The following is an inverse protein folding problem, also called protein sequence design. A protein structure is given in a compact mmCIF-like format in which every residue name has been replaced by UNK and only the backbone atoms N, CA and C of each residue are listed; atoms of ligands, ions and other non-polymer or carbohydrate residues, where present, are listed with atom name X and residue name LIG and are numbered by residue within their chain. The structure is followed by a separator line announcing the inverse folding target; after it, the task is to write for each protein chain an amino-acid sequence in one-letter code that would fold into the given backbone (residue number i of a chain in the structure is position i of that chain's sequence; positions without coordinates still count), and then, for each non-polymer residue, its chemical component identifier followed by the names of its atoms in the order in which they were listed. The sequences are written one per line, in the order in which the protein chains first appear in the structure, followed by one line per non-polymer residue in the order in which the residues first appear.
data_IF_833525378046
#
_entry.id   IF_833525378046
#
_cell.length_a   1.000
_cell.length_b   1.000
_cell.length_c   1.000
_cell.angle_alpha   90.00
_cell.angle_beta   90.00
_cell.angle_gamma   90.00
#
_symmetry.space_group_name_H-M   'P 1'
#
loop_
_entity.id
_entity.type
_entity.pdbx_description
1 polymer ?
#
# COMPACT_ATOMS: atom_id res chain seq x y z
N UNK A 1 0.03 0.05 15.94
CA UNK A 1 -1.38 0.95 16.30
C UNK A 1 -1.86 2.26 15.46
N UNK A 2 -1.27 3.37 15.30
CA UNK A 2 -1.80 4.48 14.77
C UNK A 2 -1.75 4.08 13.03
N UNK A 3 -1.15 3.52 12.22
CA UNK A 3 -1.08 3.01 10.99
C UNK A 3 -2.45 2.16 10.99
N UNK A 4 -2.37 1.33 12.08
CA UNK A 4 -3.39 0.17 11.59
C UNK A 4 -4.70 1.22 12.02
N UNK A 5 -5.03 1.85 13.10
CA UNK A 5 -6.46 2.68 12.67
C UNK A 5 -6.63 3.47 12.00
N UNK A 6 -5.81 4.10 11.35
CA UNK A 6 -5.70 5.16 9.95
C UNK A 6 -6.13 3.98 8.71
N UNK A 7 -5.67 2.80 8.40
CA UNK A 7 -6.04 2.07 7.60
C UNK A 7 -7.37 1.56 7.80
N UNK A 8 -7.59 1.01 8.61
CA UNK A 8 -9.04 0.77 8.95
C UNK A 8 -10.47 2.24 8.74
N UNK A 9 -9.86 3.33 8.85
CA UNK A 9 -10.36 4.21 8.77
C UNK A 9 -10.55 4.49 7.54
N UNK A 10 -9.49 4.31 6.51
CA UNK A 10 -9.76 4.49 5.00
C UNK A 10 -10.43 3.31 4.66
N UNK A 11 -10.62 1.77 5.29
CA UNK A 11 -11.43 1.29 4.66
C UNK A 11 -12.90 1.61 5.00
N UNK A 12 -13.13 2.16 6.08
CA UNK A 12 -14.92 2.69 6.08
C UNK A 12 -14.97 3.63 4.91
N UNK A 13 -14.39 4.58 4.97
CA UNK A 13 -14.45 5.86 3.92
C UNK A 13 -14.30 5.20 2.66
N UNK A 14 -13.48 4.23 2.19
CA UNK A 14 -13.96 3.74 1.05
C UNK A 14 -15.27 3.05 0.60
N UNK A 15 -15.75 2.42 1.94
CA UNK A 15 -17.05 1.23 2.25
C UNK A 15 -18.66 2.18 2.09
N UNK A 16 -18.02 3.78 2.36
CA UNK A 16 -19.35 4.98 2.73
C UNK A 16 -19.29 5.41 0.82
N UNK A 17 -18.40 5.28 -0.08
CA UNK A 17 -18.63 6.19 -1.62
C UNK A 17 -19.72 5.32 -2.04
N UNK A 18 -20.91 5.71 -2.29
CA UNK A 18 -21.78 5.22 -2.99
C UNK A 18 -21.65 5.10 -4.41
N UNK A 19 -20.71 5.51 -5.60
CA UNK A 19 -20.43 5.40 -6.66
C UNK A 19 -18.82 5.27 -6.61
N UNK A 20 -18.11 4.24 -6.40
CA UNK A 20 -16.86 3.85 -6.42
C UNK A 20 -16.24 3.91 -7.81
N UNK A 21 -16.81 4.31 -8.89
CA UNK A 21 -16.56 4.19 -9.89
C UNK A 21 -16.46 5.92 -10.77
N UNK A 22 -17.07 6.63 -9.50
CA UNK A 22 -17.05 7.87 -10.22
C UNK A 22 -15.47 8.74 -9.94
N UNK A 23 -15.25 9.08 -11.01
CA UNK A 23 -13.71 9.79 -11.09
C UNK A 23 -14.02 11.15 -10.33
N UNK A 24 -12.61 11.45 -10.32
CA UNK A 24 -12.72 13.09 -9.65
C UNK A 24 -11.99 13.83 -10.95
N UNK A 25 -11.69 14.80 -10.82
CA UNK A 25 -11.34 15.59 -11.70
C UNK A 25 -9.97 15.87 -11.94
N UNK A 26 -9.14 15.19 -11.26
CA UNK A 26 -7.41 14.55 -11.99
C UNK A 26 -7.79 13.16 -12.86
N UNK A 27 -7.11 12.74 -13.83
CA UNK A 27 -6.85 11.39 -14.50
C UNK A 27 -6.47 10.80 -13.72
N UNK A 28 -6.93 9.39 -13.70
CA UNK A 28 -6.34 8.45 -13.05
C UNK A 28 -7.50 8.35 -11.80
N UNK A 29 -7.12 9.24 -10.91
CA UNK A 29 -7.76 9.25 -9.68
C UNK A 29 -9.52 8.98 -9.88
N UNK A 30 -10.01 8.26 -8.81
CA UNK A 30 -11.25 8.02 -8.28
C UNK A 30 -11.96 9.13 -7.22
N UNK A 31 -13.46 9.03 -6.84
CA UNK A 31 -13.69 9.81 -5.55
C UNK A 31 -13.62 9.05 -4.48
N UNK A 32 -13.44 7.47 -4.55
CA UNK A 32 -12.77 6.80 -3.00
C UNK A 32 -11.45 7.22 -2.65
N UNK A 33 -10.69 7.69 -3.67
CA UNK A 33 -9.26 7.99 -3.37
C UNK A 33 -9.62 9.26 -2.36
N UNK A 34 -9.60 10.24 -2.90
CA UNK A 34 -10.34 11.34 -2.10
C UNK A 34 -10.89 11.39 -1.10
N UNK A 35 -11.70 10.53 -0.72
CA UNK A 35 -12.30 9.73 0.37
C UNK A 35 -11.63 9.23 1.47
N UNK A 36 -10.83 8.25 0.88
CA UNK A 36 -9.78 7.93 1.96
C UNK A 36 -9.11 8.65 2.37
N UNK A 37 -8.38 9.49 1.27
CA UNK A 37 -6.70 10.44 1.88
C UNK A 37 -7.29 11.52 2.99
N UNK A 38 -8.52 12.44 2.86
CA UNK A 38 -8.73 13.61 3.77
C UNK A 38 -8.71 13.14 5.22
N UNK A 39 -9.47 11.95 5.44
CA UNK A 39 -9.79 11.44 6.88
C UNK A 39 -8.18 10.77 7.37
N UNK A 40 -7.36 9.89 6.77
CA UNK A 40 -6.04 9.93 7.07
C UNK A 40 -5.58 10.69 7.05
N UNK A 41 -4.75 11.52 6.25
CA UNK A 41 -4.43 12.83 6.52
C UNK A 41 -4.25 13.47 7.73
N UNK A 42 -5.45 13.76 8.05
CA UNK A 42 -5.89 14.36 9.48
C UNK A 42 -5.55 13.91 10.54
N UNK A 43 -5.91 12.44 10.32
CA UNK A 43 -5.65 11.70 11.55
C UNK A 43 -4.07 11.70 11.63
N UNK A 44 -3.07 11.50 11.10
CA UNK A 44 -1.46 11.57 10.96
C UNK A 44 -1.02 12.76 11.32
N UNK A 45 -1.73 14.35 10.87
CA UNK A 45 -1.47 15.38 11.15
C UNK A 45 -1.57 15.55 12.45
N UNK A 46 -2.84 15.01 13.11
CA UNK A 46 -3.08 15.09 14.48
C UNK A 46 -2.54 14.68 15.58
N UNK A 47 -1.76 13.28 15.02
CA UNK A 47 -0.59 12.45 15.78
C UNK A 47 0.82 13.29 16.01
N UNK A 48 0.82 14.44 14.74
CA UNK A 48 2.42 15.30 15.27
C UNK A 48 2.87 14.70 14.05
N UNK A 49 2.67 13.99 12.64
CA UNK A 49 3.35 13.43 12.02
C UNK A 49 3.03 14.20 10.34
N UNK A 50 4.35 15.11 9.87
CA UNK A 50 4.07 15.22 8.51
C UNK A 50 3.42 14.19 7.52
N UNK A 51 3.05 14.37 6.48
CA UNK A 51 2.92 13.48 5.37
C UNK A 51 2.63 13.70 3.93
N UNK A 52 3.23 12.87 3.11
CA UNK A 52 3.24 12.93 2.09
C UNK A 52 2.36 11.99 1.40
N UNK A 53 1.19 12.59 1.07
CA UNK A 53 0.46 11.46 0.10
C UNK A 53 0.75 11.39 -1.10
N UNK A 54 -0.15 10.47 -1.60
CA UNK A 54 -0.16 10.06 -3.35
C UNK A 54 -1.51 11.40 -3.77
N UNK A 55 -2.05 11.36 -3.14
CA UNK A 55 -3.41 11.94 -3.54
C UNK A 55 -3.27 13.30 -3.39
N UNK A 56 -2.72 13.72 -1.91
CA UNK A 56 -3.17 15.58 -1.94
C UNK A 56 -1.60 15.91 -1.92
N UNK A 57 -0.26 15.29 -1.77
CA UNK A 57 0.71 15.68 -1.92
C UNK A 57 1.21 16.02 -0.45
N UNK A 58 2.34 16.92 -0.25
CA UNK A 58 2.99 17.31 1.29
C UNK A 58 2.00 17.78 2.38
N UNK A 59 1.80 17.82 3.46
CA UNK A 59 1.04 18.19 4.26
C UNK A 59 2.53 18.37 5.76
N UNK A 60 2.98 19.42 5.90
CA UNK A 60 3.62 19.65 7.38
C UNK A 60 5.01 18.98 7.09
N UNK A 61 5.86 19.16 5.72
CA UNK A 61 6.86 19.26 5.20
C UNK A 61 7.98 19.55 6.90
N UNK A 62 8.00 19.93 7.41
CA UNK A 62 8.33 21.04 8.29
C UNK A 62 8.93 19.95 9.28
N UNK A 63 8.06 19.00 9.72
CA UNK A 63 8.20 18.16 10.82
C UNK A 63 8.73 16.79 10.48
N UNK A 64 9.73 16.42 11.19
CA UNK A 64 10.99 15.70 11.94
C UNK A 64 10.82 13.98 11.12
N UNK A 65 9.42 13.65 11.70
CA UNK A 65 8.95 12.42 11.41
C UNK A 65 7.79 12.46 10.22
N UNK A 66 7.62 11.78 8.90
CA UNK A 66 7.32 12.03 7.84
C UNK A 66 6.86 10.53 7.41
N UNK A 67 5.02 10.92 7.16
CA UNK A 67 4.73 9.46 6.70
C UNK A 67 4.40 9.94 5.32
N UNK A 68 4.90 8.52 4.71
CA UNK A 68 4.53 8.25 2.82
C UNK A 68 3.41 7.70 2.91
N UNK A 69 2.43 7.42 2.05
CA UNK A 69 1.14 7.39 2.48
C UNK A 69 0.79 7.27 0.80
N UNK A 70 -0.20 5.87 0.12
CA UNK A 70 -1.01 5.85 -0.68
C UNK A 70 -2.15 5.17 -0.13
N UNK A 71 -3.37 5.99 0.22
CA UNK A 71 -4.44 5.10 0.51
C UNK A 71 -4.93 4.26 0.14
N UNK A 72 -5.00 3.81 -1.23
CA UNK A 72 -5.81 3.06 -1.68
C UNK A 72 -4.90 2.69 -2.88
N UNK A 73 -3.48 1.97 -2.95
CA UNK A 73 -2.94 1.24 -3.72
C UNK A 73 -3.72 -0.17 -4.61
N UNK A 74 -4.05 0.17 -5.80
CA UNK A 74 -4.70 -0.46 -6.39
C UNK A 74 -6.55 0.30 -6.94
N UNK A 75 -6.41 1.82 -6.92
CA UNK A 75 -7.60 2.16 -6.60
C UNK A 75 -8.97 1.25 -8.32
N UNK A 76 -8.09 0.86 -9.27
CA UNK A 76 -9.12 0.29 -10.25
C UNK A 76 -9.62 -1.04 -9.66
N UNK A 77 -8.88 -1.63 -8.86
CA UNK A 77 -8.86 -2.81 -8.05
C UNK A 77 -10.14 -2.67 -6.95
N UNK A 78 -10.10 -1.53 -6.07
CA UNK A 78 -10.68 -1.06 -5.08
C UNK A 78 -12.32 -0.90 -5.99
N UNK A 79 -12.45 -0.12 -6.78
CA UNK A 79 -13.59 0.58 -7.67
C UNK A 79 -14.24 -0.69 -8.07
N UNK A 80 -14.26 -1.85 -8.20
CA UNK A 80 -14.51 -2.59 -9.55
C UNK A 80 -14.66 -3.97 -8.32
N UNK A 81 -14.20 -3.47 -6.74
CA UNK A 81 -14.68 -4.75 -5.91
C UNK A 81 -13.44 -5.88 -5.64
N UNK A 82 -12.42 -6.03 -6.72
CA UNK A 82 -11.68 -6.77 -6.67
C UNK A 82 -10.51 -6.84 -5.32
N UNK A 83 -9.90 -8.20 -5.04
CA UNK A 83 -9.42 -8.53 -3.50
C UNK A 83 -7.95 -8.37 -3.73
N UNK A 84 -7.69 -7.22 -4.36
CA UNK A 84 -6.03 -6.81 -4.63
C UNK A 84 -6.09 -5.24 -4.46
N UNK A 85 -5.91 -5.23 -3.68
CA UNK A 85 -5.85 -3.44 -2.98
C UNK A 85 -5.61 -3.14 -1.52
N UNK A 86 -4.78 -2.45 -1.59
CA UNK A 86 -4.26 -2.18 -0.33
C UNK A 86 -4.08 -0.19 0.33
N UNK A 87 -3.93 -0.25 1.49
CA UNK A 87 -3.38 0.56 1.96
C UNK A 87 -2.20 0.34 2.14
N UNK A 88 -1.17 1.82 1.72
CA UNK A 88 0.61 1.94 2.69
C UNK A 88 0.84 3.04 2.84
N UNK A 89 1.23 2.81 3.66
CA UNK A 89 1.77 3.86 5.34
C UNK A 89 3.31 3.18 5.46
N UNK A 90 4.22 4.92 5.22
CA UNK A 90 5.66 3.83 6.05
C UNK A 90 6.20 5.79 6.68
N UNK A 91 6.73 5.16 8.20
CA UNK A 91 6.95 6.46 8.40
C UNK A 91 8.19 6.58 8.40
N UNK A 92 8.81 7.61 8.06
CA UNK A 92 10.38 7.89 8.04
C UNK A 92 11.20 8.76 8.95
N UNK A 93 12.16 9.02 9.20
CA UNK A 93 12.70 9.63 10.54
C UNK A 93 13.87 9.75 9.45
N UNK A 94 15.33 11.03 10.25
CA UNK A 94 16.68 11.23 9.50
C UNK A 94 17.02 10.28 8.66
N UNK A 95 16.59 8.79 9.44
CA UNK A 95 17.85 7.95 8.82
C UNK A 95 17.06 6.85 7.82
N UNK A 96 15.48 7.62 7.40
CA UNK A 96 15.03 6.82 6.62
C UNK A 96 13.80 5.95 6.67
N UNK A 97 13.11 5.10 6.35
CA UNK A 97 12.26 3.83 6.73
C UNK A 97 12.19 3.19 8.20
N UNK A 98 11.28 3.88 8.91
CA UNK A 98 11.16 3.16 10.05
C UNK A 98 10.00 2.29 10.40
N UNK A 99 8.87 2.82 10.36
CA UNK A 99 7.93 1.66 10.34
C UNK A 99 7.03 1.70 9.24
N UNK A 100 6.36 0.54 8.97
CA UNK A 100 5.27 0.26 7.59
C UNK A 100 4.75 -0.37 7.60
N UNK A 101 3.41 0.01 7.24
CA UNK A 101 2.37 -1.04 7.37
C UNK A 101 1.60 -1.28 5.90
N UNK A 102 1.34 -2.65 5.17
CA UNK A 102 0.37 -2.56 3.84
C UNK A 102 -0.71 -3.29 4.46
N UNK A 103 -1.92 -2.56 4.44
CA UNK A 103 -3.51 -3.43 4.33
C UNK A 103 -3.64 -3.80 3.61
N UNK A 104 -4.23 -5.46 3.02
CA UNK A 104 -5.03 -5.46 2.10
C UNK A 104 -6.60 -5.49 2.64
N UNK A 105 -7.06 -3.99 2.22
CA UNK A 105 -7.96 -3.78 2.72
C UNK A 105 -9.70 -4.92 2.16
N UNK A 106 -9.15 -5.73 1.22
CA UNK A 106 -10.51 -6.44 0.76
C UNK A 106 -10.57 -7.94 1.68
N UNK A 107 -9.61 -8.43 2.23
CA UNK A 107 -9.05 -9.33 2.90
C UNK A 107 -8.84 -9.05 4.50
N UNK A 108 -8.30 -8.26 4.44
CA UNK A 108 -7.71 -7.55 5.97
C UNK A 108 -6.38 -8.34 6.35
N UNK A 109 -6.05 -8.88 5.71
CA UNK A 109 -4.20 -9.23 5.80
C UNK A 109 -3.30 -7.94 6.13
N UNK A 110 -2.87 -7.78 6.78
CA UNK A 110 -1.37 -6.48 7.57
C UNK A 110 -0.24 -7.21 7.54
N UNK A 111 0.83 -6.17 6.65
CA UNK A 111 1.89 -6.52 6.51
C UNK A 111 2.97 -5.28 7.31
N UNK A 112 3.49 -5.85 8.54
CA UNK A 112 4.11 -4.44 9.11
C UNK A 112 5.59 -4.57 9.08
N UNK A 113 6.50 -3.40 9.34
CA UNK A 113 7.61 -4.22 9.59
C UNK A 113 8.29 -2.55 10.28
N UNK A 114 9.44 -3.28 11.23
CA UNK A 114 10.08 -2.19 11.63
C UNK A 114 11.68 -2.07 11.65
N UNK A 115 12.45 -1.19 11.14
CA UNK A 115 13.79 -1.16 11.21
C UNK A 115 14.84 -1.93 12.28
N UNK A 116 14.99 -2.77 11.91
CA UNK A 116 15.83 -3.50 13.17
C UNK A 116 15.37 -4.44 13.70
N UNK A 117 13.61 -4.57 13.14
CA UNK A 117 12.83 -5.12 13.68
C UNK A 117 12.35 -6.43 13.32
N UNK A 118 12.58 -6.36 12.09
CA UNK A 118 11.99 -7.29 10.74
C UNK A 118 10.51 -6.84 10.21
N UNK A 119 10.20 -8.24 9.73
CA UNK A 119 8.62 -7.56 9.48
C UNK A 119 7.55 -9.03 9.50
N UNK A 120 6.42 -8.43 9.72
CA UNK A 120 5.23 -9.69 10.07
C UNK A 120 4.18 -9.49 9.06
N UNK A 121 3.66 -11.01 8.95
CA UNK A 121 1.81 -10.81 8.53
C UNK A 121 1.15 -11.41 9.49
N UNK A 122 0.48 -10.49 9.61
CA UNK A 122 -0.52 -10.91 10.93
C UNK A 122 -0.73 -11.39 11.89
N UNK A 123 0.73 -10.03 12.69
CA UNK A 123 1.52 -11.13 13.76
C UNK A 123 2.61 -12.11 13.79
N UNK A 124 2.61 -12.68 12.99
CA UNK A 124 3.52 -13.74 12.50
C UNK A 124 4.92 -13.16 11.86
N UNK A 125 5.77 -13.36 12.56
CA UNK A 125 7.02 -12.67 11.68
C UNK A 125 7.62 -13.74 10.26
N UNK A 126 7.98 -12.70 9.57
CA UNK A 126 8.35 -13.79 8.23
C UNK A 126 9.62 -13.80 7.99
N UNK A 127 9.88 -15.30 7.52
CA UNK A 127 11.76 -15.51 7.32
C UNK A 127 11.94 -15.23 6.05
N UNK A 128 13.44 -14.69 6.00
CA UNK A 128 13.50 -14.76 4.28
C UNK A 128 13.71 -16.02 3.66
N UNK A 129 13.09 -15.43 2.43
CA UNK A 129 12.74 -16.78 2.00
C UNK A 129 14.29 -16.36 0.71
N UNK A 130 14.42 -17.52 0.10
CA UNK A 130 16.00 -18.25 -1.03
C UNK A 130 15.07 -18.00 -2.25
N UNK A 131 15.35 -17.06 -3.02
CA UNK A 131 14.93 -16.92 -4.14
C UNK A 131 14.87 -17.75 -5.03
N UNK A 132 14.06 -18.17 -5.94
CA UNK A 132 14.49 -18.86 -7.13
C UNK A 132 15.26 -18.53 -8.57
N UNK A 133 15.79 -19.41 -9.20
CA UNK A 133 16.20 -18.75 -10.43
C UNK A 133 14.87 -17.75 -11.27
N UNK A 134 15.27 -16.90 -11.89
CA UNK A 134 14.06 -16.09 -13.20
C UNK A 134 13.72 -17.10 -13.80
N UNK A 135 13.67 -18.06 -14.26
CA UNK A 135 13.22 -19.40 -15.25
C UNK A 135 12.06 -20.31 -14.68
N UNK A 136 12.86 -20.01 -13.33
CA UNK A 136 11.52 -21.12 -12.11
C UNK A 136 10.86 -19.88 -11.45
N UNK A 137 10.31 -18.91 -11.59
CA UNK A 137 10.24 -17.27 -10.55
C UNK A 137 8.29 -16.92 -11.50
N UNK A 138 7.48 -16.91 -10.65
CA UNK A 138 6.60 -16.02 -10.88
C UNK A 138 6.68 -14.82 -10.47
N UNK A 139 6.94 -13.92 -11.16
CA UNK A 139 6.78 -12.21 -11.14
C UNK A 139 5.83 -11.72 -11.02
N UNK A 140 5.25 -10.77 -10.02
CA UNK A 140 5.06 -9.77 -10.39
C UNK A 140 4.95 -8.76 -11.48
N UNK A 141 3.79 -8.26 -11.99
CA UNK A 141 4.17 -7.01 -13.19
C UNK A 141 2.84 -6.07 -12.95
N UNK A 142 3.87 -4.90 -12.72
CA UNK A 142 2.54 -3.37 -13.27
C UNK A 142 2.49 -2.95 -14.38
N UNK A 143 1.41 -2.91 -14.95
CA UNK A 143 1.16 -2.64 -16.41
C UNK A 143 1.71 -3.80 -17.66
N UNK A 144 2.01 -3.65 -18.95
CA UNK A 144 2.38 -4.13 -19.72
C UNK A 144 3.87 -4.41 -20.04
N UNK A 145 4.25 -5.60 -19.63
CA UNK A 145 6.16 -5.45 -20.03
C UNK A 145 6.39 -5.69 -21.24
N UNK A 146 7.66 -4.83 -22.06
CA UNK A 146 7.41 -4.51 -23.27
C UNK A 146 8.23 -5.94 -23.93
N UNK A 147 8.76 -6.92 -22.81
CA UNK A 147 9.33 -8.05 -23.39
C UNK A 147 9.55 -9.41 -22.28
N UNK A 148 9.65 -10.28 -22.44
CA UNK A 148 9.61 -11.23 -21.48
C UNK A 148 11.38 -11.64 -20.82
N UNK A 149 11.18 -11.71 -19.77
CA UNK A 149 12.76 -11.46 -19.21
C UNK A 149 12.95 -13.15 -18.41
N UNK A 150 12.55 -13.97 -19.30
CA UNK A 150 12.73 -15.29 -18.54
C UNK A 150 11.97 -16.25 -17.98
N UNK A 151 10.93 -15.21 -17.41
CA UNK A 151 10.16 -15.98 -15.92
C UNK A 151 9.29 -17.11 -16.07
N UNK A 152 9.04 -17.97 -15.53
CA UNK A 152 8.17 -19.10 -15.94
C UNK A 152 7.21 -18.73 -15.87
N UNK A 153 6.24 -18.04 -15.00
CA UNK A 153 4.73 -17.38 -15.14
C UNK A 153 4.75 -15.77 -14.62
N UNK A 154 4.00 -15.11 -14.94
CA UNK A 154 3.40 -13.96 -14.67
C UNK A 154 1.94 -13.57 -13.80
N UNK A 155 2.22 -12.26 -13.01
CA UNK A 155 0.80 -11.90 -12.76
C UNK A 155 0.56 -10.42 -12.65
N UNK A 156 -0.28 -9.69 -12.96
CA UNK A 156 -0.30 -8.46 -13.12
C UNK A 156 -1.57 -8.14 -12.19
N UNK A 157 -1.69 -7.85 -10.87
CA UNK A 157 -2.78 -7.75 -9.69
C UNK A 157 -3.12 -6.35 -9.98
N UNK A 158 -2.18 -5.10 -9.93
CA UNK A 158 -2.60 -3.91 -10.30
C UNK A 158 -2.26 -3.39 -8.86
N UNK A 159 -2.01 -3.62 -7.80
CA UNK A 159 -1.44 -2.82 -6.50
C UNK A 159 -0.33 -3.25 -6.29
N UNK A 160 0.82 -2.68 -6.52
CA UNK A 160 2.40 -2.43 -6.31
C UNK A 160 2.47 -3.06 -4.84
N UNK A 161 1.85 -2.57 -3.62
CA UNK A 161 2.70 -2.84 -2.43
C UNK A 161 2.27 -4.11 -1.67
N UNK A 162 1.19 -4.93 -2.40
CA UNK A 162 1.08 -5.97 -1.90
C UNK A 162 1.06 -7.05 -2.91
N UNK A 163 1.91 -6.90 -4.22
CA UNK A 163 2.83 -7.62 -4.95
C UNK A 163 4.36 -7.60 -4.15
N UNK A 164 4.51 -6.40 -3.62
CA UNK A 164 6.20 -6.32 -3.10
C UNK A 164 6.11 -7.28 -1.40
N UNK A 165 4.59 -6.83 -0.94
CA UNK A 165 4.52 -8.12 0.12
C UNK A 165 4.51 -9.41 -0.01
N UNK A 166 3.50 -9.61 -1.27
CA UNK A 166 3.80 -11.30 -1.12
C UNK A 166 5.01 -12.27 -1.98
N UNK A 167 5.84 -10.89 -2.43
CA UNK A 167 7.62 -11.27 -2.26
C UNK A 167 7.77 -11.36 -1.19
N UNK A 168 7.65 -10.67 -0.31
CA UNK A 168 8.37 -11.27 1.18
C UNK A 168 7.77 -12.38 1.69
N UNK A 169 6.61 -12.62 2.00
CA UNK A 169 6.08 -14.06 2.58
C UNK A 169 6.13 -15.19 1.62
N UNK A 170 6.53 -15.04 -0.17
CA UNK A 170 6.69 -16.46 -0.86
C UNK A 170 5.67 -16.46 -1.75
N UNK A 171 4.39 -15.54 -1.57
CA UNK A 171 3.62 -15.49 -2.11
C UNK A 171 3.67 -15.24 -4.21
N UNK A 172 5.09 -14.59 -3.97
CA UNK A 172 5.58 -14.54 -5.94
C UNK A 172 7.18 -14.61 -5.16
N UNK A 173 7.83 -14.17 -6.25
CA UNK A 173 9.51 -14.26 -6.34
C UNK A 173 10.50 -12.92 -7.11
#
# INVERSE_FOLDING_TARGET
ELLDRVAIGIRRAVAEVDDRRARSNRSGQYALDLAADGGAVASLTAAGLGVLSEESGHHHPERPLQVVLDPVDGSTNASRGLPWWATSACILDAEGPWVSLVRNQAIGTTYTAVRGGGAERDGRRLAPIEAPSVDDSMAAINGTPVSHLGWKQFRSFGAAALDVCAVADGGLD
#
